data_IF_674164760307
#
_entry.id   IF_674164760307
#
_cell.length_a   1.000
_cell.length_b   1.000
_cell.length_c   1.000
_cell.angle_alpha   90.00
_cell.angle_beta   90.00
_cell.angle_gamma   90.00
#
_symmetry.space_group_name_H-M   'P 1'
#
loop_
_entity.id
_entity.type
_entity.pdbx_description
1 polymer ?
#
# COMPACT_ATOMS: atom_id res chain seq x y z
N UNK A 1 -4.62 -12.15 -5.48
CA UNK A 1 -4.67 -12.89 -4.30
C UNK A 1 -3.46 -12.58 -4.01
N UNK A 2 -3.27 -11.69 -2.99
CA UNK A 2 -1.86 -11.60 -2.19
C UNK A 2 -0.86 -12.90 -1.92
N UNK A 3 0.36 -12.83 -2.30
CA UNK A 3 1.76 -13.66 -2.12
C UNK A 3 2.09 -13.27 -1.47
N UNK A 4 3.44 -13.98 -0.79
CA UNK A 4 4.18 -12.93 0.46
C UNK A 4 5.34 -12.00 -0.62
N UNK A 5 5.39 -12.35 -1.57
CA UNK A 5 6.45 -11.11 -2.19
C UNK A 5 5.13 -10.25 -2.65
N UNK A 6 4.05 -10.33 -3.24
CA UNK A 6 3.23 -8.95 -3.31
C UNK A 6 2.96 -8.55 -1.90
N UNK A 7 3.13 -8.78 -0.58
CA UNK A 7 2.94 -8.32 0.48
C UNK A 7 3.76 -7.46 0.98
N UNK A 8 5.08 -8.06 0.81
CA UNK A 8 6.24 -7.29 0.67
C UNK A 8 6.45 -5.68 -0.28
N UNK A 9 6.04 -5.90 -1.34
CA UNK A 9 5.72 -4.71 -1.75
C UNK A 9 4.63 -3.81 -1.75
N UNK A 10 3.20 -4.23 -1.18
CA UNK A 10 3.05 -3.75 -0.29
C UNK A 10 3.15 -2.89 1.44
N UNK A 11 3.90 -3.88 1.62
CA UNK A 11 4.54 -2.83 2.76
C UNK A 11 5.52 -2.13 2.40
N UNK A 12 6.29 -1.41 1.71
CA UNK A 12 7.26 -1.03 1.10
C UNK A 12 7.05 0.45 1.04
N UNK A 13 5.74 -0.09 0.07
CA UNK A 13 5.42 1.20 -0.41
C UNK A 13 3.72 1.76 0.47
N UNK A 14 3.54 1.27 1.09
CA UNK A 14 2.58 1.88 2.18
C UNK A 14 3.32 2.87 2.95
N UNK A 15 4.89 2.23 3.16
CA UNK A 15 5.59 3.57 4.38
C UNK A 15 5.35 4.85 3.76
N UNK A 16 5.94 4.46 2.45
CA UNK A 16 5.78 6.20 1.67
C UNK A 16 4.63 6.92 1.19
N UNK A 17 3.50 5.34 0.98
CA UNK A 17 1.76 6.87 1.01
C UNK A 17 2.06 7.14 2.40
N UNK A 18 2.01 6.73 3.49
CA UNK A 18 1.84 7.22 4.81
C UNK A 18 2.52 8.26 5.37
N UNK A 19 3.80 8.74 4.51
CA UNK A 19 4.00 10.04 5.07
C UNK A 19 3.68 11.04 4.42
N UNK A 20 2.67 11.09 3.44
CA UNK A 20 1.43 12.10 3.30
C UNK A 20 2.08 13.25 2.80
N UNK A 21 3.43 12.82 1.95
CA UNK A 21 4.40 13.91 1.24
C UNK A 21 3.90 13.69 -0.24
N UNK A 22 2.54 14.42 -0.78
CA UNK A 22 2.45 14.33 -2.13
C UNK A 22 1.21 12.83 -2.65
N UNK A 23 0.75 13.02 -3.75
CA UNK A 23 -0.48 12.00 -4.31
C UNK A 23 0.29 10.90 -4.05
N UNK A 24 -0.91 9.85 -3.67
CA UNK A 24 -0.64 8.22 -3.45
C UNK A 24 -0.65 7.64 -4.92
N UNK A 25 -1.39 7.84 -5.91
CA UNK A 25 -0.91 7.67 -7.58
C UNK A 25 0.29 7.73 -8.16
N UNK A 26 0.79 8.93 -7.86
CA UNK A 26 1.91 9.71 -8.10
C UNK A 26 3.19 8.38 -7.63
N UNK A 27 2.97 8.36 -5.98
CA UNK A 27 3.78 7.41 -5.61
C UNK A 27 3.57 5.57 -5.79
N UNK A 28 2.29 5.50 -6.32
CA UNK A 28 2.56 3.81 -7.00
C UNK A 28 2.73 3.75 -8.37
N UNK A 29 2.66 4.82 -9.33
CA UNK A 29 3.44 5.17 -10.13
C UNK A 29 4.82 4.89 -10.56
N UNK A 30 5.76 5.46 -9.47
CA UNK A 30 6.98 5.89 -9.40
C UNK A 30 7.64 4.46 -8.81
N UNK A 31 7.22 3.63 -8.20
CA UNK A 31 7.16 2.53 -7.60
C UNK A 31 6.98 1.44 -8.48
N UNK A 32 6.28 1.34 -9.48
CA UNK A 32 5.88 0.62 -10.48
C UNK A 32 6.77 0.48 -11.68
N UNK A 33 7.49 1.85 -11.78
CA UNK A 33 8.30 2.38 -13.03
C UNK A 33 9.55 1.32 -12.35
N UNK A 34 10.03 2.02 -10.39
CA UNK A 34 11.21 1.49 -10.24
C UNK A 34 10.82 -0.45 -10.38
N UNK A 35 10.27 -0.70 -10.22
CA UNK A 35 9.75 -2.29 -9.99
C UNK A 35 9.02 -2.72 -11.10
N UNK A 36 9.93 -3.01 -12.42
CA UNK A 36 9.49 -3.67 -13.64
C UNK A 36 8.98 -4.99 -14.01
N UNK A 37 9.89 -5.80 -12.82
CA UNK A 37 8.93 -7.27 -12.72
C UNK A 37 7.61 -7.35 -12.80
N UNK A 38 6.92 -6.29 -11.62
CA UNK A 38 5.33 -6.25 -11.14
C UNK A 38 4.41 -6.24 -12.47
N UNK A 39 4.12 -7.43 -12.98
CA UNK A 39 3.00 -7.56 -13.82
C UNK A 39 1.89 -6.94 -13.84
N UNK A 40 0.92 -6.37 -14.67
CA UNK A 40 -0.36 -6.03 -15.03
C UNK A 40 -0.98 -6.23 -13.32
N UNK A 41 -1.27 -7.44 -13.59
CA UNK A 41 -1.97 -7.96 -12.25
C UNK A 41 -1.22 -7.73 -11.11
N UNK A 42 -0.12 -7.72 -10.45
CA UNK A 42 0.70 -7.55 -9.40
C UNK A 42 0.47 -5.84 -9.27
N UNK A 43 0.22 -5.66 -10.06
CA UNK A 43 0.74 -4.26 -9.94
C UNK A 43 -1.24 -3.51 -9.54
N UNK A 44 -2.14 -4.19 -10.08
CA UNK A 44 -3.75 -4.16 -9.86
C UNK A 44 -3.86 -4.44 -8.11
N UNK A 45 -3.54 -5.71 -7.93
CA UNK A 45 -3.71 -6.27 -6.36
C UNK A 45 -2.66 -5.44 -5.23
N UNK A 46 -1.48 -4.73 -5.45
CA UNK A 46 -0.72 -3.64 -4.76
C UNK A 46 -1.72 -2.35 -4.83
N UNK A 47 -1.51 -1.77 -5.75
CA UNK A 47 -2.95 -0.88 -5.83
C UNK A 47 -4.30 -0.71 -5.18
N UNK A 48 -5.44 -1.94 -5.09
CA UNK A 48 -6.11 -2.93 -4.42
C UNK A 48 -5.64 -2.60 -2.94
N UNK A 49 -4.85 -3.22 -2.70
CA UNK A 49 -4.22 -2.84 -1.28
C UNK A 49 -4.16 -1.77 -0.54
N UNK A 50 -3.43 -0.70 -1.43
CA UNK A 50 -2.83 0.15 -0.58
C UNK A 50 -3.98 1.18 -0.43
N UNK A 51 -4.89 1.72 -1.92
CA UNK A 51 -6.26 1.64 -2.03
C UNK A 51 -7.37 1.64 -0.51
N UNK A 52 -7.12 0.52 -0.40
CA UNK A 52 -7.90 -0.53 0.52
C UNK A 52 -7.23 0.22 1.90
N UNK A 53 -6.46 0.09 2.19
CA UNK A 53 -5.64 0.72 3.25
C UNK A 53 -5.73 2.10 3.75
N UNK A 54 -5.45 2.98 2.91
CA UNK A 54 -6.12 4.35 2.28
C UNK A 54 -7.02 4.90 3.00
N UNK A 55 -8.16 4.33 2.03
CA UNK A 55 -10.00 4.37 2.64
C UNK A 55 -10.27 4.27 3.48
N UNK A 56 -9.39 2.95 4.53
CA UNK A 56 -10.01 2.56 5.67
C UNK A 56 -9.27 3.69 6.66
N UNK A 57 -8.05 4.04 6.75
CA UNK A 57 -6.61 3.85 7.63
C UNK A 57 -7.55 4.67 8.43
N UNK A 58 -8.39 6.15 8.89
CA UNK A 58 -8.69 6.41 10.15
C UNK A 58 -9.33 5.38 11.25
N UNK A 59 -10.37 4.26 10.38
CA UNK A 59 -11.21 2.84 11.04
C UNK A 59 -9.67 2.03 11.19
N UNK A 60 -8.75 1.86 10.65
CA UNK A 60 -7.39 0.95 11.01
C UNK A 60 -6.34 1.18 12.33
N UNK A 61 -6.86 2.71 12.19
CA UNK A 61 -5.51 3.75 13.23
C UNK A 61 -6.75 3.20 14.69
N UNK A 62 -7.57 3.52 14.73
CA UNK A 62 -8.47 3.27 15.59
C UNK A 62 -8.42 1.93 16.39
N UNK A 63 -8.82 0.75 15.45
CA UNK A 63 -8.70 -0.86 16.25
C UNK A 63 -7.34 -0.48 16.80
N UNK A 64 -6.20 -0.19 15.98
CA UNK A 64 -5.11 -0.87 16.35
C UNK A 64 -4.47 0.02 17.73
N UNK A 65 -4.95 1.40 18.40
CA UNK A 65 -5.28 2.26 19.68
C UNK A 65 -6.00 1.20 20.47
N UNK A 66 -7.03 0.37 20.26
CA UNK A 66 -7.86 0.05 21.01
C UNK A 66 -6.90 -1.16 21.63
N UNK A 67 -6.32 -1.91 20.89
CA UNK A 67 -5.63 -3.47 21.09
C UNK A 67 -4.03 -2.83 22.24
N UNK A 68 -4.06 -1.85 22.43
CA UNK A 68 -2.98 -1.45 23.19
C UNK A 68 -3.93 -0.81 24.71
N UNK A 69 -4.85 -0.98 24.92
CA UNK A 69 -5.33 -0.72 26.25
C UNK A 69 -5.77 -2.11 26.99
#
# INVERSE_FOLDING_TARGET
MLNLNLIQHCANILGETLDFNGPADMKLSNYFRQHGELGQKDRGEIAECIYGILRRLRFLKKINEDDEN
#
